data_IF_487075482678
#
_entry.id   IF_487075482678
#
_cell.length_a   1.000
_cell.length_b   1.000
_cell.length_c   1.000
_cell.angle_alpha   90.00
_cell.angle_beta   90.00
_cell.angle_gamma   90.00
#
_symmetry.space_group_name_H-M   'P 1'
#
loop_
_entity.id
_entity.type
_entity.pdbx_description
1 polymer ?
#
# COMPACT_ATOMS: atom_id res chain seq x y z
N UNK A 1 16.21 -6.78 -6.54
CA UNK A 1 15.14 -7.06 -5.73
C UNK A 1 15.68 -6.43 -4.14
N UNK A 2 15.07 -6.18 -3.25
CA UNK A 2 15.48 -5.51 -2.21
C UNK A 2 16.51 -6.97 -1.08
N UNK A 3 17.52 -6.76 -0.65
CA UNK A 3 17.80 -7.70 0.28
C UNK A 3 17.67 -8.31 1.17
N UNK A 4 17.74 -9.36 1.73
CA UNK A 4 17.07 -9.86 2.84
C UNK A 4 17.35 -8.76 4.35
N UNK A 5 18.49 -8.14 4.43
CA UNK A 5 19.07 -7.14 5.37
C UNK A 5 17.94 -6.24 5.26
N UNK A 6 17.94 -5.43 3.93
CA UNK A 6 17.24 -4.39 3.67
C UNK A 6 15.08 -4.74 4.05
N UNK A 7 14.87 -5.45 3.50
CA UNK A 7 13.36 -6.12 4.18
C UNK A 7 13.52 -6.02 5.52
N UNK A 8 14.50 -6.56 6.27
CA UNK A 8 13.96 -6.67 7.75
C UNK A 8 14.35 -5.06 8.39
N UNK A 9 15.42 -4.35 8.08
CA UNK A 9 15.42 -3.03 8.13
C UNK A 9 14.56 -2.29 8.13
N UNK A 10 13.45 -2.12 7.11
CA UNK A 10 12.24 -1.83 6.69
C UNK A 10 11.14 -2.38 7.76
N UNK A 11 10.82 -3.79 7.77
CA UNK A 11 10.14 -3.98 8.97
C UNK A 11 10.14 -3.45 10.15
N UNK A 12 11.43 -3.48 10.61
CA UNK A 12 11.99 -2.84 12.14
C UNK A 12 11.46 -1.53 12.18
N UNK A 13 11.65 -0.40 11.02
CA UNK A 13 11.43 0.99 11.25
C UNK A 13 9.78 1.31 11.30
N UNK A 14 8.97 0.46 10.56
CA UNK A 14 7.52 0.17 10.71
C UNK A 14 6.99 -0.20 11.66
N UNK A 15 7.61 -0.75 12.33
CA UNK A 15 7.03 -1.56 13.73
C UNK A 15 7.46 -0.26 14.85
N UNK A 16 8.66 0.41 14.50
CA UNK A 16 9.14 1.84 15.61
C UNK A 16 8.36 2.83 15.54
N UNK A 17 7.96 3.37 14.10
CA UNK A 17 7.04 4.13 13.72
C UNK A 17 5.41 3.83 13.89
N UNK A 18 5.11 2.47 14.41
CA UNK A 18 3.58 2.64 14.53
C UNK A 18 3.43 2.66 15.87
N UNK A 19 4.60 1.64 17.11
CA UNK A 19 4.78 2.35 18.47
C UNK A 19 4.70 2.89 18.95
N UNK A 20 5.07 4.18 18.20
CA UNK A 20 5.28 5.40 18.31
C UNK A 20 3.93 6.67 18.15
N UNK A 21 3.24 5.96 17.01
CA UNK A 21 2.18 6.66 16.93
C UNK A 21 1.17 6.09 17.57
N UNK A 22 1.12 4.90 18.38
CA UNK A 22 0.30 4.34 18.89
C UNK A 22 0.24 5.09 20.23
N UNK A 23 1.64 5.15 20.74
CA UNK A 23 1.41 5.61 22.14
C UNK A 23 0.87 7.37 22.17
N UNK A 24 1.78 7.79 21.16
CA UNK A 24 1.12 9.43 20.70
C UNK A 24 -0.51 9.85 20.19
N UNK A 25 -1.22 8.99 20.13
CA UNK A 25 -2.20 8.72 19.71
C UNK A 25 -2.75 9.99 18.37
N UNK A 26 -1.28 9.62 17.35
CA UNK A 26 -1.23 10.56 16.74
C UNK A 26 -2.44 11.00 16.07
N UNK A 27 -3.54 10.08 15.35
CA UNK A 27 -4.57 10.39 14.70
C UNK A 27 -5.90 10.57 15.84
N UNK A 28 -6.18 10.62 16.92
CA UNK A 28 -6.42 10.85 17.64
C UNK A 28 -6.63 12.64 18.14
N UNK A 29 -5.12 12.79 17.97
CA UNK A 29 -4.76 13.98 18.79
C UNK A 29 -4.94 15.07 17.30
N UNK A 30 -5.12 14.94 15.88
CA UNK A 30 -5.18 15.35 14.83
C UNK A 30 -6.73 16.74 14.67
N UNK A 31 -6.40 17.56 14.34
CA UNK A 31 -7.58 18.21 14.15
C UNK A 31 -9.00 17.52 13.84
N UNK A 32 -10.02 18.25 13.90
CA UNK A 32 -10.87 16.90 13.40
C UNK A 32 -11.12 17.33 11.90
N UNK A 33 -10.82 18.17 11.40
CA UNK A 33 -11.16 18.15 9.36
C UNK A 33 -9.95 17.03 9.29
N UNK A 34 -8.74 17.13 9.62
CA UNK A 34 -7.20 16.05 9.06
C UNK A 34 -8.16 14.28 9.64
N UNK A 35 -8.31 14.26 10.84
CA UNK A 35 -8.94 12.88 11.47
C UNK A 35 -9.78 12.21 10.37
N UNK A 36 -11.06 13.66 10.15
CA UNK A 36 -12.11 12.86 9.25
C UNK A 36 -11.61 12.34 7.85
N UNK A 37 -10.95 13.65 7.08
CA UNK A 37 -10.49 13.37 5.95
C UNK A 37 -9.62 11.59 5.76
N UNK A 38 -8.73 11.46 7.05
CA UNK A 38 -8.08 10.26 6.88
C UNK A 38 -8.88 9.12 7.26
N UNK A 39 -10.25 9.24 8.01
CA UNK A 39 -10.63 8.27 8.23
C UNK A 39 -11.67 7.92 6.95
N UNK A 40 -12.26 9.13 5.70
CA UNK A 40 -12.30 8.72 5.03
C UNK A 40 -11.72 7.85 3.53
N UNK A 41 -10.56 8.34 3.28
CA UNK A 41 -9.56 7.65 2.89
C UNK A 41 -9.26 6.03 3.77
N UNK A 42 -9.12 6.20 4.36
CA UNK A 42 -9.10 4.39 5.48
C UNK A 42 -10.11 3.56 5.12
N UNK A 43 -11.56 4.38 4.88
CA UNK A 43 -12.65 3.71 4.63
C UNK A 43 -12.93 3.14 3.14
N UNK A 44 -12.38 4.11 2.71
CA UNK A 44 -12.44 3.95 0.82
C UNK A 44 -11.35 2.96 0.25
N UNK A 45 -9.98 2.39 0.86
CA UNK A 45 -9.14 1.68 0.86
C UNK A 45 -9.93 0.08 1.31
N UNK A 46 -10.21 0.32 3.01
CA UNK A 46 -10.84 -1.08 3.35
C UNK A 46 -12.08 -1.52 2.64
N UNK A 47 -13.39 -0.19 2.03
CA UNK A 47 -14.32 -1.06 1.05
C UNK A 47 -13.78 -1.78 -0.15
N UNK A 48 -12.25 -1.12 -0.96
CA UNK A 48 -12.00 -1.81 -1.93
C UNK A 48 -11.27 -3.16 -1.60
N UNK A 49 -10.68 -3.26 -0.30
CA UNK A 49 -10.08 -4.40 -0.38
C UNK A 49 -11.48 -5.71 0.12
N UNK A 50 -12.47 -5.18 0.72
CA UNK A 50 -13.64 -6.00 0.76
C UNK A 50 -14.43 -6.50 -0.40
N UNK A 51 -14.61 -5.43 -1.58
CA UNK A 51 -15.32 -5.58 -2.89
C UNK A 51 -14.36 -6.42 -3.63
N UNK A 52 -13.01 -6.63 -3.62
CA UNK A 52 -12.16 -6.92 -4.42
C UNK A 52 -12.02 -6.05 -5.85
N UNK A 53 -12.75 -4.74 -5.68
CA UNK A 53 -12.74 -4.53 -7.22
C UNK A 53 -12.10 -4.41 -8.37
N UNK A 54 -12.79 -4.96 -9.28
CA UNK A 54 -11.83 -6.28 -10.59
C UNK A 54 -10.71 -4.99 -11.39
N UNK A 55 -11.32 -3.78 -11.29
CA UNK A 55 -10.78 -2.41 -12.31
C UNK A 55 -11.00 -0.89 -11.03
N UNK A 56 -10.55 -0.10 -11.20
CA UNK A 56 -8.87 0.22 -12.15
C UNK A 56 -8.27 -0.40 -10.49
N UNK A 57 -7.22 -1.69 -10.63
CA UNK A 57 -6.56 -2.16 -9.59
C UNK A 57 -5.22 -1.19 -8.78
N UNK A 58 -5.16 -1.36 -7.63
CA UNK A 58 -4.11 0.11 -7.51
C UNK A 58 -2.65 -0.83 -7.61
N UNK A 59 -1.52 -0.07 -7.44
CA UNK A 59 -0.22 -0.53 -8.16
C UNK A 59 0.42 -1.65 -7.35
N UNK A 60 -0.51 -1.49 -5.82
CA UNK A 60 0.11 -2.52 -5.38
C UNK A 60 -0.41 -3.74 -5.65
N UNK A 61 -1.55 -4.44 -5.78
CA UNK A 61 -2.60 -5.18 -6.78
C UNK A 61 -1.56 -5.55 -7.87
N UNK A 62 -1.59 -4.96 -8.76
CA UNK A 62 -0.84 -4.83 -9.74
C UNK A 62 0.66 -5.15 -9.75
N UNK A 63 1.81 -5.08 -8.44
CA UNK A 63 2.78 -5.71 -8.20
C UNK A 63 2.91 -6.82 -8.02
N UNK A 64 1.64 -7.30 -7.00
CA UNK A 64 1.45 -8.71 -6.40
C UNK A 64 1.06 -9.67 -7.44
N UNK A 65 0.25 -9.17 -8.40
CA UNK A 65 -0.08 -9.76 -10.05
C UNK A 65 1.27 -10.00 -10.18
N UNK A 66 2.14 -9.25 -10.94
CA UNK A 66 3.31 -9.09 -11.45
C UNK A 66 4.08 -9.61 -10.62
N UNK A 67 4.48 -10.02 -9.13
CA UNK A 67 5.09 -11.03 -8.68
C UNK A 67 4.93 -12.38 -8.64
N UNK A 68 3.61 -12.72 -8.16
CA UNK A 68 3.45 -14.16 -9.16
C UNK A 68 3.42 -14.34 -10.70
N UNK A 69 3.21 -13.81 -11.25
CA UNK A 69 3.81 -14.21 -12.78
C UNK A 69 5.33 -14.05 -12.91
N UNK A 70 6.06 -13.76 -11.95
CA UNK A 70 7.38 -13.66 -12.31
C UNK A 70 7.80 -12.77 -13.32
N UNK A 71 7.22 -11.29 -13.28
CA UNK A 71 7.05 -10.57 -14.09
C UNK A 71 8.78 -9.79 -14.23
N UNK A 72 9.80 -9.28 -14.95
CA UNK A 72 10.96 -8.89 -14.68
C UNK A 72 10.63 -7.74 -14.37
N UNK A 73 11.58 -6.60 -13.97
CA UNK A 73 11.73 -5.30 -13.92
C UNK A 73 10.02 -4.83 -13.02
N UNK A 74 9.34 -5.26 -12.77
CA UNK A 74 8.09 -5.16 -11.82
C UNK A 74 8.30 -4.06 -10.91
N UNK A 75 9.38 -3.76 -10.08
CA UNK A 75 9.88 -3.06 -8.97
C UNK A 75 10.49 -1.53 -9.79
N UNK A 76 10.55 -1.14 -10.75
CA UNK A 76 10.76 -0.14 -11.50
C UNK A 76 9.67 0.31 -11.94
N UNK A 77 8.70 -0.28 -12.66
CA UNK A 77 7.16 -0.77 -13.24
C UNK A 77 6.33 0.37 -12.25
N UNK A 78 6.05 1.35 -13.33
CA UNK A 78 4.68 2.78 -12.62
C UNK A 78 3.25 1.61 -12.80
N UNK A 79 1.96 1.95 -12.24
CA UNK A 79 0.63 1.63 -12.17
C UNK A 79 0.42 1.13 -13.40
N UNK A 80 0.54 2.11 -14.36
CA UNK A 80 0.03 2.20 -15.40
C UNK A 80 0.61 0.98 -16.68
N UNK A 81 2.37 1.09 -16.33
CA UNK A 81 2.98 -0.07 -17.06
C UNK A 81 2.99 -1.49 -16.60
N UNK A 82 2.59 -1.34 -15.26
CA UNK A 82 2.28 -2.79 -14.83
C UNK A 82 0.42 -3.35 -15.20
N UNK A 83 -0.32 -2.17 -15.12
CA UNK A 83 -1.19 -2.17 -15.51
C UNK A 83 -1.80 -3.01 -17.41
N UNK A 84 -0.57 -2.18 -17.78
CA UNK A 84 -0.46 -2.66 -19.41
C UNK A 84 0.18 -3.85 -19.57
N UNK A 85 0.78 -4.64 -18.52
CA UNK A 85 1.73 -6.24 -19.03
C UNK A 85 0.53 -6.79 -18.81
N UNK A 86 -0.30 -6.54 -17.38
CA UNK A 86 -0.87 -7.41 -16.96
C UNK A 86 -2.53 -7.53 -17.45
N UNK A 87 -2.70 -6.97 -18.71
CA UNK A 87 -3.45 -6.88 -19.47
C UNK A 87 -4.87 -6.07 -18.54
N UNK A 88 -4.84 -5.36 -17.87
CA UNK A 88 -5.80 -4.62 -16.61
C UNK A 88 -6.41 -3.53 -16.85
N UNK A 89 -7.88 -2.89 -17.33
CA UNK A 89 -7.98 -1.76 -17.98
C UNK A 89 -8.65 -0.66 -16.51
#
# INVERSE_FOLDING_TARGET
>A
MASERQRSAARRNIKKAASGARRKRSIANMPAKTRTALGKQAAAVAKRKRTGSSTPKTKSELYEMARRRNIPGRSKMGRAQLARILGQK
#
